data_IF_504979223227
#
_entry.id   IF_504979223227
#
_cell.length_a   1.000
_cell.length_b   1.000
_cell.length_c   1.000
_cell.angle_alpha   90.00
_cell.angle_beta   90.00
_cell.angle_gamma   90.00
#
_symmetry.space_group_name_H-M   'P 1'
#
loop_
_entity.id
_entity.type
_entity.pdbx_description
1 polymer ?
#
# COMPACT_ATOMS: atom_id res chain seq x y z
N UNK A 1 -38.16 -18.97 -48.88
CA UNK A 1 -37.34 -17.95 -47.86
C UNK A 1 -36.11 -18.52 -47.89
N UNK A 2 -35.24 -18.63 -48.73
CA UNK A 2 -33.90 -18.10 -48.35
C UNK A 2 -33.05 -19.23 -47.75
N UNK A 3 -32.12 -19.62 -48.00
CA UNK A 3 -30.86 -20.83 -48.04
C UNK A 3 -29.76 -20.84 -46.62
N UNK A 4 -29.66 -21.43 -46.43
CA UNK A 4 -28.35 -22.17 -45.70
C UNK A 4 -27.52 -21.51 -46.68
N UNK A 5 -26.14 -21.02 -45.55
CA UNK A 5 -25.17 -20.92 -45.75
C UNK A 5 -24.35 -21.38 -44.36
N UNK A 6 -23.87 -22.47 -45.07
CA UNK A 6 -22.89 -22.82 -44.93
C UNK A 6 -21.42 -22.02 -45.52
N UNK A 7 -20.44 -22.05 -44.39
CA UNK A 7 -19.33 -21.56 -44.62
C UNK A 7 -18.35 -22.61 -43.91
N UNK A 8 -17.36 -22.90 -44.88
CA UNK A 8 -16.25 -23.81 -44.23
C UNK A 8 -15.17 -22.99 -43.80
N UNK A 9 -14.48 -23.61 -42.36
CA UNK A 9 -14.00 -25.16 -42.50
C UNK A 9 -12.34 -23.42 -42.81
N UNK A 10 -11.79 -23.97 -41.95
CA UNK A 10 -9.74 -23.90 -41.77
C UNK A 10 -9.38 -24.01 -40.63
N UNK A 11 -9.11 -25.22 -40.50
CA UNK A 11 -8.08 -25.95 -39.41
C UNK A 11 -6.36 -25.43 -39.86
N UNK A 12 -5.87 -24.99 -39.17
CA UNK A 12 -4.37 -24.58 -38.36
C UNK A 12 -3.92 -24.38 -37.21
N UNK A 13 -3.41 -25.53 -36.81
CA UNK A 13 -2.03 -26.39 -37.10
C UNK A 13 -1.45 -26.58 -36.03
N UNK A 14 -1.06 -28.00 -35.37
CA UNK A 14 -0.52 -28.17 -34.27
C UNK A 14 0.85 -28.65 -34.90
N UNK A 15 1.40 -27.40 -34.42
CA UNK A 15 3.25 -28.01 -34.00
C UNK A 15 3.78 -26.42 -33.70
N UNK A 16 5.20 -26.50 -32.87
CA UNK A 16 5.86 -27.96 -32.28
C UNK A 16 6.24 -26.80 -31.23
N UNK A 17 6.77 -27.73 -29.78
CA UNK A 17 7.97 -27.30 -28.90
C UNK A 17 9.06 -27.30 -29.76
N UNK A 18 9.99 -26.47 -29.76
CA UNK A 18 11.67 -25.65 -29.74
C UNK A 18 11.77 -24.82 -28.80
N UNK A 19 12.03 -25.18 -27.60
CA UNK A 19 13.39 -24.80 -27.02
C UNK A 19 14.59 -25.54 -27.67
N UNK A 20 15.67 -24.63 -27.73
CA UNK A 20 16.27 -24.39 -26.75
C UNK A 20 17.24 -22.96 -26.68
N UNK A 21 17.64 -22.61 -25.57
CA UNK A 21 19.63 -21.65 -25.64
C UNK A 21 19.90 -21.29 -26.67
N UNK A 22 19.71 -19.89 -26.68
CA UNK A 22 21.21 -18.71 -26.48
C UNK A 22 21.18 -17.87 -25.56
N UNK A 23 21.88 -17.84 -23.86
CA UNK A 23 22.61 -17.54 -23.98
C UNK A 23 22.48 -15.68 -24.00
N UNK A 24 21.89 -14.71 -23.17
CA UNK A 24 23.18 -14.41 -21.61
C UNK A 24 23.69 -13.00 -22.52
N UNK A 25 23.54 -12.36 -21.80
CA UNK A 25 23.66 -10.84 -21.69
C UNK A 25 23.04 -9.49 -20.81
N UNK A 26 22.69 -9.96 -19.83
CA UNK A 26 21.89 -8.52 -18.78
C UNK A 26 22.87 -8.31 -18.15
N UNK A 27 23.36 -7.15 -18.51
CA UNK A 27 24.29 -6.42 -17.76
C UNK A 27 23.55 -5.51 -17.25
N UNK A 28 23.09 -5.66 -16.09
CA UNK A 28 22.68 -4.41 -15.07
C UNK A 28 23.87 -3.44 -14.89
N UNK A 29 23.48 -2.87 -15.80
CA UNK A 29 23.53 -1.19 -15.39
C UNK A 29 23.19 -0.57 -14.40
N UNK A 30 23.02 -0.76 -13.11
CA UNK A 30 22.99 0.17 -12.01
C UNK A 30 22.90 1.47 -12.13
N UNK A 31 21.89 1.84 -11.55
CA UNK A 31 21.86 3.54 -11.24
C UNK A 31 22.49 4.02 -10.25
N UNK A 32 23.71 4.50 -9.98
CA UNK A 32 24.19 5.38 -8.99
C UNK A 32 23.64 7.33 -9.28
N UNK A 33 22.33 6.78 -8.91
CA UNK A 33 21.58 8.21 -8.28
C UNK A 33 22.03 9.21 -7.46
N UNK A 34 23.11 9.69 -7.39
CA UNK A 34 23.60 10.32 -6.24
C UNK A 34 22.48 11.54 -5.90
N UNK A 35 21.39 11.55 -5.13
CA UNK A 35 20.89 11.75 -4.34
C UNK A 35 21.95 13.15 -3.38
N UNK A 36 22.69 14.27 -4.04
CA UNK A 36 23.38 14.68 -3.26
C UNK A 36 22.45 15.90 -2.75
N UNK A 37 21.97 15.55 -1.59
CA UNK A 37 20.85 16.87 -0.17
C UNK A 37 21.92 17.37 -0.08
N UNK A 38 22.00 18.42 -0.58
CA UNK A 38 22.45 19.34 -0.22
C UNK A 38 22.15 19.89 1.24
N UNK A 39 22.56 19.30 2.14
CA UNK A 39 22.48 19.90 3.72
C UNK A 39 22.70 21.96 3.81
N UNK A 40 22.19 22.44 3.17
CA UNK A 40 22.33 23.86 4.07
C UNK A 40 21.60 24.14 5.26
N UNK A 41 22.73 23.51 5.95
CA UNK A 41 21.85 23.98 7.78
C UNK A 41 22.30 25.32 7.82
N UNK A 42 21.11 25.81 8.62
CA UNK A 42 20.81 27.31 9.02
C UNK A 42 20.20 27.24 10.18
N UNK A 43 20.98 26.97 11.26
CA UNK A 43 20.41 27.26 12.38
C UNK A 43 19.23 27.96 13.47
N UNK A 44 18.72 26.91 13.72
CA UNK A 44 17.97 27.14 15.47
C UNK A 44 18.46 26.54 16.52
N UNK A 45 18.86 27.53 17.66
CA UNK A 45 19.58 27.09 18.83
C UNK A 45 18.56 26.40 19.42
N UNK A 46 18.61 24.83 19.90
CA UNK A 46 18.02 23.96 20.71
C UNK A 46 18.93 24.13 22.41
N UNK A 47 19.06 24.70 23.47
CA UNK A 47 19.24 24.87 24.47
C UNK A 47 19.57 23.21 25.24
N UNK A 48 21.03 22.79 25.09
CA UNK A 48 21.33 21.87 25.72
C UNK A 48 20.97 22.00 27.19
N UNK A 49 20.21 21.53 27.98
CA UNK A 49 20.16 21.14 28.98
C UNK A 49 20.33 19.81 29.37
N UNK A 50 21.17 19.45 29.92
CA UNK A 50 21.87 18.37 30.44
C UNK A 50 21.93 18.11 31.73
N UNK A 51 21.56 17.08 32.17
CA UNK A 51 21.08 16.41 33.39
C UNK A 51 21.12 15.26 33.54
N UNK A 52 22.85 15.52 34.22
CA UNK A 52 23.27 13.91 34.87
C UNK A 52 23.60 14.13 36.37
N UNK A 53 22.96 13.60 37.06
CA UNK A 53 23.58 12.84 38.26
C UNK A 53 22.59 11.81 39.17
N UNK A 54 22.40 10.84 39.49
CA UNK A 54 22.97 9.62 40.82
C UNK A 54 23.08 10.62 41.91
N UNK A 55 22.08 10.34 43.43
CA UNK A 55 22.85 10.14 44.48
C UNK A 55 21.91 9.01 45.50
N UNK A 56 22.34 8.05 45.63
CA UNK A 56 21.94 7.16 46.73
C UNK A 56 20.84 6.87 47.53
N UNK A 57 20.92 6.05 48.07
CA UNK A 57 20.27 4.83 49.08
C UNK A 57 19.67 4.90 50.70
N UNK A 58 18.32 5.08 51.13
CA UNK A 58 19.01 3.66 52.27
C UNK A 58 17.82 3.27 52.41
N UNK A 59 17.88 2.27 53.04
CA UNK A 59 16.97 0.75 53.63
C UNK A 59 16.77 0.98 54.73
N UNK A 60 15.07 0.99 55.22
CA UNK A 60 15.21 -0.35 56.01
C UNK A 60 13.59 -1.56 55.72
N UNK A 61 14.05 -2.99 56.00
CA UNK A 61 12.99 -4.07 56.26
C UNK A 61 13.40 -4.40 57.78
N UNK A 62 12.40 -5.14 58.92
CA UNK A 62 11.78 -6.54 58.03
C UNK A 62 9.77 -5.94 58.74
N UNK A 63 9.41 -6.86 58.53
CA UNK A 63 8.63 -8.44 58.98
C UNK A 63 7.62 -8.97 58.50
N UNK A 64 6.90 -9.84 58.88
CA UNK A 64 7.29 -11.47 58.34
C UNK A 64 5.38 -11.50 57.72
N UNK A 65 5.55 -13.14 57.40
CA UNK A 65 4.79 -13.98 56.64
C UNK A 65 3.51 -14.51 57.39
N UNK A 66 2.11 -14.49 57.27
CA UNK A 66 1.44 -15.67 57.12
C UNK A 66 0.54 -15.50 56.03
N UNK A 67 0.14 -16.24 54.46
CA UNK A 67 -0.85 -17.83 54.64
C UNK A 67 -2.50 -17.88 54.86
N UNK A 68 -2.83 -17.84 53.32
CA UNK A 68 -3.99 -18.49 53.35
C UNK A 68 -5.11 -17.71 52.93
N UNK A 69 -6.01 -17.84 52.00
CA UNK A 69 -6.49 -19.34 51.57
C UNK A 69 -6.98 -19.42 50.19
N UNK A 70 -7.22 -20.65 49.84
CA UNK A 70 -7.89 -21.33 48.67
C UNK A 70 -9.55 -21.02 48.45
N UNK A 71 -10.00 -21.20 47.03
CA UNK A 71 -11.64 -21.54 47.00
C UNK A 71 -11.96 -20.27 46.52
N UNK A 72 -12.92 -20.03 45.84
CA UNK A 72 -13.41 -20.61 44.94
C UNK A 72 -13.87 -20.24 43.20
N UNK A 73 -13.95 -21.40 42.50
CA UNK A 73 -14.25 -20.84 40.95
C UNK A 73 -16.13 -21.92 41.21
N UNK A 74 -16.88 -21.51 40.52
CA UNK A 74 -17.37 -21.48 39.62
C UNK A 74 -18.53 -20.72 38.68
N UNK A 75 -17.92 -20.17 37.48
CA UNK A 75 -19.19 -20.15 36.66
C UNK A 75 -18.81 -19.76 34.95
N UNK A 76 -19.03 -20.84 33.94
CA UNK A 76 -18.41 -20.42 32.49
C UNK A 76 -19.86 -19.26 32.65
N UNK A 77 -18.89 -17.59 31.95
CA UNK A 77 -20.10 -17.17 31.18
C UNK A 77 -19.85 -17.43 29.93
N UNK A 78 -21.06 -17.21 29.55
CA UNK A 78 -21.33 -17.35 27.86
C UNK A 78 -20.53 -16.77 27.37
N UNK A 79 -19.12 -16.84 26.12
CA UNK A 79 -18.79 -16.16 25.25
C UNK A 79 -19.27 -15.31 24.60
N UNK A 80 -19.01 -14.09 25.02
CA UNK A 80 -19.58 -13.24 23.91
C UNK A 80 -19.64 -13.41 22.33
N UNK A 81 -20.78 -13.39 21.68
CA UNK A 81 -21.19 -13.49 20.25
C UNK A 81 -19.69 -12.70 19.89
N UNK A 82 -19.44 -13.36 18.33
CA UNK A 82 -17.96 -12.45 17.64
C UNK A 82 -18.60 -11.33 17.10
N UNK A 83 -17.63 -10.07 18.26
CA UNK A 83 -18.14 -8.73 17.77
C UNK A 83 -17.80 -8.66 16.31
N UNK A 84 -19.04 -7.84 15.71
CA UNK A 84 -18.84 -7.53 14.34
C UNK A 84 -17.25 -7.47 13.49
N UNK A 85 -17.16 -7.95 12.52
CA UNK A 85 -15.80 -7.80 11.95
C UNK A 85 -15.21 -6.23 12.33
N UNK A 86 -14.20 -5.89 12.31
CA UNK A 86 -13.74 -4.39 12.44
C UNK A 86 -14.12 -3.69 10.70
N UNK A 87 -14.81 -2.83 10.64
CA UNK A 87 -14.80 -2.58 9.25
C UNK A 87 -13.26 -1.59 8.64
N UNK A 88 -13.30 -1.96 7.00
CA UNK A 88 -12.07 -1.35 6.79
C UNK A 88 -11.68 0.04 6.86
N UNK A 89 -10.68 0.38 8.35
CA UNK A 89 -10.00 1.30 8.70
C UNK A 89 -9.42 2.43 7.64
N UNK A 90 -9.48 2.27 6.50
CA UNK A 90 -9.16 3.46 5.84
C UNK A 90 -9.82 4.79 6.34
N UNK A 91 -8.51 6.02 6.45
CA UNK A 91 -9.60 6.67 7.36
C UNK A 91 -10.97 7.44 5.97
N UNK A 92 -11.59 8.16 6.59
CA UNK A 92 -12.75 8.80 5.77
C UNK A 92 -11.51 9.56 4.46
N UNK A 93 -10.78 10.36 4.95
CA UNK A 93 -9.79 11.23 3.82
C UNK A 93 -9.28 10.22 2.90
N UNK A 94 -8.73 8.93 3.15
CA UNK A 94 -8.36 8.30 2.11
C UNK A 94 -9.36 7.38 1.33
N UNK A 95 -10.42 7.07 1.61
CA UNK A 95 -11.24 6.76 0.71
C UNK A 95 -11.72 7.64 -0.23
N UNK A 96 -11.91 8.87 0.20
CA UNK A 96 -11.70 10.41 -0.60
C UNK A 96 -10.79 10.76 -1.33
N UNK A 97 -9.53 10.33 -1.25
CA UNK A 97 -8.59 10.51 -2.06
C UNK A 97 -8.76 9.38 -3.35
N UNK A 98 -9.25 8.34 -3.17
CA UNK A 98 -8.94 7.03 -3.92
C UNK A 98 -10.63 7.20 -4.82
N UNK A 99 -11.38 7.74 -4.29
CA UNK A 99 -12.85 8.25 -5.07
C UNK A 99 -12.34 8.99 -6.07
N UNK A 100 -11.13 10.15 -5.69
CA UNK A 100 -10.71 11.40 -6.83
C UNK A 100 -10.20 10.64 -7.74
N UNK A 101 -9.03 9.63 -7.17
CA UNK A 101 -8.26 9.60 -8.22
C UNK A 101 -8.64 8.21 -9.41
N UNK A 102 -9.88 8.17 -8.85
CA UNK A 102 -10.91 7.01 -9.88
C UNK A 102 -11.54 7.95 -11.10
N UNK A 103 -12.06 8.70 -10.51
CA UNK A 103 -12.67 9.41 -11.42
C UNK A 103 -11.72 10.39 -12.45
N UNK A 104 -10.51 10.87 -12.17
CA UNK A 104 -9.30 11.21 -12.79
C UNK A 104 -9.11 10.07 -13.90
N UNK A 105 -9.12 8.93 -13.58
CA UNK A 105 -8.74 7.95 -14.32
C UNK A 105 -10.41 7.90 -15.62
N UNK A 106 -11.16 8.13 -15.14
CA UNK A 106 -12.18 8.19 -16.62
C UNK A 106 -11.98 9.32 -17.15
N UNK A 107 -11.70 10.47 -16.83
CA UNK A 107 -11.27 11.94 -17.45
C UNK A 107 -10.11 11.13 -18.51
N UNK A 108 -8.97 10.68 -17.88
CA UNK A 108 -7.71 10.01 -18.50
C UNK A 108 -7.92 9.44 -19.99
N UNK A 109 -8.90 8.56 -19.27
CA UNK A 109 -9.53 7.18 -20.54
C UNK A 109 -10.15 7.65 -21.74
N UNK A 110 -10.56 9.15 -21.48
CA UNK A 110 -10.96 10.09 -22.79
C UNK A 110 -9.93 11.06 -23.47
N UNK A 111 -8.85 11.15 -22.27
CA UNK A 111 -8.23 12.26 -23.24
C UNK A 111 -6.86 11.35 -23.52
N UNK A 112 -6.17 10.48 -22.93
CA UNK A 112 -5.21 9.80 -23.46
C UNK A 112 -5.49 7.79 -23.04
N UNK A 113 -6.00 6.94 -24.22
CA UNK A 113 -6.10 5.92 -23.48
C UNK A 113 -5.14 5.08 -23.46
N UNK A 114 -4.08 5.15 -24.14
CA UNK A 114 -2.81 4.57 -24.05
C UNK A 114 -2.16 4.55 -22.31
N UNK A 115 -2.15 6.16 -22.22
CA UNK A 115 -1.89 6.66 -20.54
C UNK A 115 -2.99 5.37 -19.63
N UNK A 116 -3.95 5.71 -19.54
CA UNK A 116 -4.97 5.36 -18.70
C UNK A 116 -4.73 3.45 -18.64
N UNK A 117 -4.45 2.80 -19.98
CA UNK A 117 -4.79 1.40 -19.49
C UNK A 117 -3.26 1.39 -18.59
N UNK A 118 -1.90 1.77 -18.55
CA UNK A 118 -0.98 1.99 -17.69
C UNK A 118 -1.66 2.40 -16.49
N UNK A 119 -1.94 3.17 -16.07
CA UNK A 119 -2.43 4.27 -15.21
C UNK A 119 -3.33 3.43 -14.27
N UNK A 120 -4.14 2.82 -14.76
CA UNK A 120 -5.17 1.78 -14.04
C UNK A 120 -4.59 0.60 -13.84
N UNK A 121 -3.93 0.10 -14.82
CA UNK A 121 -3.15 -1.37 -13.87
C UNK A 121 -2.16 -0.96 -12.58
N UNK A 122 -1.51 0.06 -12.99
CA UNK A 122 -0.69 0.00 -11.31
C UNK A 122 -1.96 0.09 -10.04
N UNK A 123 -2.83 0.97 -11.02
CA UNK A 123 -4.08 1.48 -9.36
C UNK A 123 -4.44 0.27 -9.14
N UNK A 124 -5.49 -0.75 -9.95
CA UNK A 124 -5.90 -1.63 -9.46
C UNK A 124 -4.44 -2.50 -8.83
N UNK A 125 -3.14 -2.76 -9.05
CA UNK A 125 -2.28 -3.32 -8.12
C UNK A 125 -2.31 -2.64 -6.82
N UNK A 126 -2.26 -1.63 -7.12
CA UNK A 126 -2.20 -0.74 -5.15
C UNK A 126 -3.59 -1.09 -4.90
N UNK A 127 -4.81 -1.52 -5.03
CA UNK A 127 -5.76 -1.58 -4.31
C UNK A 127 -6.00 -3.11 -3.94
N UNK A 128 -5.73 -4.21 -5.17
CA UNK A 128 -5.27 -5.08 -4.33
C UNK A 128 -4.40 -5.89 -3.67
N UNK A 129 -3.23 -5.17 -3.10
CA UNK A 129 -1.91 -5.36 -2.75
C UNK A 129 -2.62 -4.90 -1.31
N UNK A 130 -3.53 -3.59 -1.50
CA UNK A 130 -3.61 -3.31 -0.19
C UNK A 130 -4.86 -3.75 0.57
N UNK A 131 -5.64 -5.00 -0.39
CA UNK A 131 -6.87 -5.70 0.06
C UNK A 131 -5.99 -6.62 1.05
N UNK A 132 -5.08 -7.70 0.39
CA UNK A 132 -4.54 -8.38 1.24
C UNK A 132 -3.86 -7.65 2.73
N UNK A 133 -3.28 -6.78 2.55
CA UNK A 133 -3.04 -6.05 4.31
C UNK A 133 -4.29 -5.72 4.72
N UNK A 134 -5.58 -5.88 4.45
CA UNK A 134 -6.51 -5.43 5.13
C UNK A 134 -7.02 -6.65 5.90
N UNK A 135 -6.71 -7.70 4.73
CA UNK A 135 -7.47 -8.92 5.37
C UNK A 135 -6.55 -9.88 6.90
N UNK A 136 -4.93 -9.36 6.88
CA UNK A 136 -4.61 -9.56 8.04
C UNK A 136 -3.96 -8.49 9.37
N UNK A 137 -4.20 -7.43 8.72
CA UNK A 137 -4.05 -6.24 9.54
C UNK A 137 -4.91 -6.01 10.89
N UNK A 138 -6.14 -6.97 11.06
CA UNK A 138 -6.23 -7.62 12.76
C UNK A 138 -5.56 -8.11 13.66
N UNK A 139 -5.13 -9.10 12.70
CA UNK A 139 -4.04 -10.31 13.62
C UNK A 139 -2.47 -9.81 13.29
N UNK A 140 -2.20 -8.67 13.47
CA UNK A 140 -0.90 -8.41 13.28
C UNK A 140 -0.43 -7.27 14.19
N UNK A 141 0.80 -7.46 15.01
CA UNK A 141 1.73 -5.97 16.49
C UNK A 141 1.17 -4.40 15.49
N UNK A 142 0.98 -3.94 16.70
CA UNK A 142 0.56 -2.44 16.43
C UNK A 142 1.75 -1.95 15.36
N UNK A 143 3.06 -1.91 15.96
CA UNK A 143 4.24 -1.34 15.39
C UNK A 143 3.95 -1.73 13.50
N UNK A 144 4.12 -3.09 13.09
CA UNK A 144 3.57 -3.57 11.76
C UNK A 144 2.42 -2.60 10.94
N UNK A 145 1.22 -3.04 11.91
CA UNK A 145 0.10 -2.05 11.20
C UNK A 145 0.68 -0.38 10.72
N UNK A 146 1.00 0.11 11.86
CA UNK A 146 1.38 1.84 11.73
C UNK A 146 2.40 1.89 10.52
N UNK A 147 3.38 0.85 10.39
CA UNK A 147 4.35 1.33 9.39
C UNK A 147 3.42 0.76 8.00
N UNK A 148 2.65 0.00 8.07
CA UNK A 148 2.21 -0.31 6.66
C UNK A 148 1.36 0.47 6.66
N UNK A 149 0.17 0.95 7.21
CA UNK A 149 -0.80 1.80 6.79
C UNK A 149 0.03 3.36 6.30
N UNK A 150 1.19 3.63 6.99
CA UNK A 150 2.32 4.76 6.22
C UNK A 150 2.28 4.58 5.19
N UNK A 151 2.87 3.07 4.32
CA UNK A 151 3.45 2.92 3.39
C UNK A 151 2.11 2.70 2.54
N UNK A 152 0.71 2.25 2.73
CA UNK A 152 -0.46 1.96 1.99
C UNK A 152 -0.97 3.52 1.49
N UNK A 153 -0.90 4.21 2.86
CA UNK A 153 -1.16 5.95 2.79
C UNK A 153 -0.29 6.60 1.43
N UNK A 154 1.09 6.42 1.76
CA UNK A 154 1.63 7.11 1.16
C UNK A 154 1.66 6.44 -0.30
N UNK A 155 2.02 5.25 -0.83
CA UNK A 155 1.52 4.87 -2.25
C UNK A 155 0.19 5.42 -2.87
N UNK A 156 -1.07 5.09 -1.91
CA UNK A 156 -1.99 5.96 -2.62
C UNK A 156 -2.14 7.05 -3.20
N UNK A 157 -1.52 8.13 -2.15
CA UNK A 157 -0.86 9.53 -2.58
C UNK A 157 -0.18 9.83 -3.28
N UNK A 158 0.85 8.55 -3.74
CA UNK A 158 1.47 8.61 -4.67
C UNK A 158 1.10 8.64 -6.04
N UNK A 159 0.43 7.27 -6.15
CA UNK A 159 -0.65 7.08 -7.45
C UNK A 159 -1.55 7.72 -7.92
N UNK A 160 -2.27 8.46 -7.02
CA UNK A 160 -3.08 9.22 -6.87
C UNK A 160 -2.40 10.91 -8.12
N UNK A 161 -1.31 11.24 -7.57
CA UNK A 161 -0.79 12.39 -7.82
C UNK A 161 -0.39 12.38 -9.33
N UNK A 162 0.06 10.41 -9.09
CA UNK A 162 0.95 10.44 -10.83
C UNK A 162 -0.34 10.09 -11.97
N UNK A 163 -1.52 9.78 -11.52
CA UNK A 163 -2.51 9.64 -12.14
C UNK A 163 -3.27 11.60 -12.78
N UNK A 164 -3.42 12.43 -11.85
CA UNK A 164 -3.90 13.95 -12.19
C UNK A 164 -2.60 14.34 -13.21
N UNK A 165 -1.62 14.36 -12.89
CA UNK A 165 0.06 14.21 -13.80
C UNK A 165 -0.66 14.28 -15.27
N UNK A 166 -0.68 12.70 -15.29
CA UNK A 166 -1.39 12.22 -16.50
C UNK A 166 -2.77 12.89 -17.16
N UNK A 167 -3.16 13.37 -16.14
CA UNK A 167 -4.34 13.75 -16.68
C UNK A 167 -4.09 15.05 -17.34
N UNK A 168 -3.04 15.99 -16.72
CA UNK A 168 -2.85 17.32 -17.23
C UNK A 168 -1.98 17.31 -18.70
N UNK A 169 -1.16 16.16 -18.40
CA UNK A 169 -0.19 16.05 -19.57
C UNK A 169 -0.85 15.48 -20.97
N UNK A 170 -1.95 14.84 -20.28
CA UNK A 170 -3.06 14.69 -21.56
C UNK A 170 -4.03 15.57 -22.57
N UNK A 171 -4.25 16.70 -21.45
CA UNK A 171 -4.96 17.91 -21.74
C UNK A 171 -4.29 18.84 -22.53
N UNK A 172 -2.91 19.06 -22.14
CA UNK A 172 -2.09 19.76 -22.74
C UNK A 172 -1.64 19.31 -24.13
N UNK A 173 -1.19 18.01 -24.17
CA UNK A 173 -0.95 17.52 -25.95
C UNK A 173 -2.18 17.50 -26.22
N UNK A 174 -3.31 18.02 -25.98
CA UNK A 174 -4.85 17.76 -27.06
C UNK A 174 -5.09 19.44 -27.00
N UNK A 175 -4.15 20.02 -26.13
CA UNK A 175 -4.95 21.55 -26.14
C UNK A 175 -3.34 22.31 -27.51
N UNK A 176 -2.50 21.14 -27.81
CA UNK A 176 -1.63 21.64 -28.53
C UNK A 176 -1.61 20.98 -30.01
N UNK A 177 -2.74 20.33 -29.75
CA UNK A 177 -3.11 19.63 -31.35
C UNK A 177 -4.22 19.79 -32.06
N UNK A 178 -5.07 21.02 -31.42
CA UNK A 178 -5.83 22.08 -32.04
C UNK A 178 -4.89 23.13 -32.85
N UNK A 179 -4.27 22.81 -33.91
CA UNK A 179 -3.50 23.65 -34.74
C UNK A 179 -4.10 23.47 -36.40
#
# INVERSE_FOLDING_TARGET
MKKVQNFQGYGWGKAGIVLPLLAGIFLLAGCQNSNKWSDKSRSETVVTSSSSSTTVTPVPAPTPRSTQTAQSAPAPMPAPAPAPMPEPVSSPAERGRIGLCQSELASLQKISPKTYAAKKASFDNLIRSASVYTAVRGDINAQTKDTMDALYKYKTNQMCSEIERAVMDGLIRRGESVK
#
